data_IF_388358748253
#
_entry.id   IF_388358748253
#
_cell.length_a   1.000
_cell.length_b   1.000
_cell.length_c   1.000
_cell.angle_alpha   90.00
_cell.angle_beta   90.00
_cell.angle_gamma   90.00
#
_symmetry.space_group_name_H-M   'P 1'
#
loop_
_entity.id
_entity.type
_entity.pdbx_description
1 polymer ?
#
# COMPACT_ATOMS: atom_id res chain seq x y z
N UNK A 1 -142.66 45.11 24.63
CA UNK A 1 -141.67 45.23 23.77
C UNK A 1 -142.39 46.75 23.15
N UNK A 2 -142.18 48.50 23.59
CA UNK A 2 -142.36 49.17 23.01
C UNK A 2 -141.58 49.59 21.74
N UNK A 3 -141.97 50.27 21.04
CA UNK A 3 -141.62 50.82 19.42
C UNK A 3 -140.05 51.48 19.36
N UNK A 4 -139.37 51.97 20.52
CA UNK A 4 -137.97 52.44 20.72
C UNK A 4 -137.06 51.27 21.27
N UNK A 5 -137.56 50.42 21.57
CA UNK A 5 -136.57 48.81 22.10
C UNK A 5 -136.67 48.02 21.12
N UNK A 6 -137.56 47.71 20.10
CA UNK A 6 -137.56 47.02 18.33
C UNK A 6 -136.75 47.66 17.94
N UNK A 7 -136.87 49.03 17.54
CA UNK A 7 -136.11 50.02 16.89
C UNK A 7 -134.41 49.72 17.45
N UNK A 8 -134.21 49.54 18.39
CA UNK A 8 -132.40 50.02 19.39
C UNK A 8 -132.20 48.35 19.31
N UNK A 9 -132.64 47.04 19.27
CA UNK A 9 -133.17 46.02 18.77
C UNK A 9 -132.67 45.41 17.46
N UNK A 10 -133.36 46.28 16.45
CA UNK A 10 -132.90 45.92 14.89
C UNK A 10 -131.71 46.73 14.64
N UNK A 11 -131.46 47.52 15.36
CA UNK A 11 -129.95 48.29 14.96
C UNK A 11 -129.30 47.75 15.57
N UNK A 12 -129.24 47.12 16.70
CA UNK A 12 -127.87 46.07 17.30
C UNK A 12 -127.70 44.91 16.35
N UNK A 13 -129.22 44.33 15.78
CA UNK A 13 -129.05 43.41 14.44
C UNK A 13 -128.04 43.53 13.05
N UNK A 14 -128.33 44.80 12.86
CA UNK A 14 -127.55 45.29 11.87
C UNK A 14 -126.37 45.80 11.97
N UNK A 15 -126.01 46.09 13.52
CA UNK A 15 -124.64 46.03 13.69
C UNK A 15 -123.61 45.10 13.80
N UNK A 16 -124.25 43.81 14.51
CA UNK A 16 -123.96 42.05 14.58
C UNK A 16 -123.35 41.85 13.28
N UNK A 17 -124.79 41.91 12.37
CA UNK A 17 -124.61 41.77 10.96
C UNK A 17 -123.04 42.13 10.18
N UNK A 18 -123.13 43.15 10.52
CA UNK A 18 -121.61 43.73 9.91
C UNK A 18 -120.38 42.85 10.92
N UNK A 19 -120.68 42.98 11.84
CA UNK A 19 -119.67 42.49 12.56
C UNK A 19 -119.18 40.72 12.59
N UNK A 20 -120.22 40.44 12.02
CA UNK A 20 -119.81 38.76 11.48
C UNK A 20 -119.50 38.30 10.30
N UNK A 21 -119.57 39.60 9.29
CA UNK A 21 -119.13 39.68 7.65
C UNK A 21 -117.80 40.04 7.98
N UNK A 22 -117.22 41.08 9.07
CA UNK A 22 -116.13 41.39 9.27
C UNK A 22 -115.19 40.00 9.55
N UNK A 23 -115.90 39.76 10.73
CA UNK A 23 -115.08 38.28 11.42
C UNK A 23 -115.02 37.44 10.03
N UNK A 24 -115.55 37.28 9.43
CA UNK A 24 -115.93 36.27 8.29
C UNK A 24 -114.82 36.37 7.41
N UNK A 25 -114.72 37.04 6.88
CA UNK A 25 -113.93 37.96 6.39
C UNK A 25 -112.61 38.00 6.86
N UNK A 26 -112.15 38.13 8.19
CA UNK A 26 -110.71 37.89 8.64
C UNK A 26 -110.57 36.63 8.69
N UNK A 27 -111.76 35.44 9.29
CA UNK A 27 -111.62 34.20 9.21
C UNK A 27 -110.80 33.79 7.92
N UNK A 28 -111.54 34.06 6.72
CA UNK A 28 -110.99 33.58 5.18
C UNK A 28 -109.36 33.81 5.08
N UNK A 29 -109.29 35.62 5.65
CA UNK A 29 -107.68 35.76 5.75
C UNK A 29 -107.06 35.28 6.28
N UNK A 30 -107.27 34.69 7.55
CA UNK A 30 -106.28 33.92 8.32
C UNK A 30 -105.95 32.32 7.77
N UNK A 31 -107.17 31.73 7.60
CA UNK A 31 -107.14 30.14 6.80
C UNK A 31 -106.31 30.36 5.74
N UNK A 32 -106.43 31.76 4.74
CA UNK A 32 -105.20 31.74 3.61
C UNK A 32 -103.76 32.13 3.86
N UNK A 33 -103.67 32.64 5.19
CA UNK A 33 -102.13 32.80 5.92
C UNK A 33 -101.86 31.93 6.63
N UNK A 34 -102.64 31.10 7.02
CA UNK A 34 -102.12 29.94 7.80
C UNK A 34 -101.98 28.50 6.65
N UNK A 35 -102.45 28.52 5.71
CA UNK A 35 -102.17 28.01 4.40
C UNK A 35 -100.80 28.31 3.51
N UNK A 36 -100.66 29.41 3.45
CA UNK A 36 -99.98 30.02 2.58
C UNK A 36 -98.49 29.82 4.15
N UNK A 37 -98.39 29.61 5.38
CA UNK A 37 -97.43 29.54 6.75
C UNK A 37 -96.92 28.20 6.27
N UNK A 38 -98.04 26.86 5.99
CA UNK A 38 -98.00 25.62 6.23
C UNK A 38 -96.88 25.68 4.64
N UNK A 39 -97.36 26.24 3.56
CA UNK A 39 -96.40 25.74 2.16
C UNK A 39 -95.24 26.42 2.58
N UNK A 40 -95.14 27.67 2.86
CA UNK A 40 -93.52 28.26 3.36
C UNK A 40 -92.65 26.97 4.40
N UNK A 41 -93.49 26.59 5.24
CA UNK A 41 -92.73 25.46 6.48
C UNK A 41 -92.23 24.49 5.65
N UNK A 42 -93.28 23.70 4.83
CA UNK A 42 -92.36 22.67 4.28
C UNK A 42 -91.70 22.98 3.42
N UNK A 43 -91.69 23.87 2.26
CA UNK A 43 -90.50 24.52 1.71
C UNK A 43 -89.31 24.67 2.41
N UNK A 44 -88.98 25.03 3.48
CA UNK A 44 -88.07 25.23 4.64
C UNK A 44 -87.57 24.19 4.97
N UNK A 45 -88.53 23.18 5.54
CA UNK A 45 -88.16 21.51 6.06
C UNK A 45 -87.19 20.70 4.80
N UNK A 46 -87.90 21.27 3.60
CA UNK A 46 -87.59 20.63 2.35
C UNK A 46 -86.06 21.16 2.04
N UNK A 47 -85.62 22.32 2.10
CA UNK A 47 -84.55 23.28 1.79
C UNK A 47 -83.65 22.66 2.35
N UNK A 48 -84.18 23.05 4.08
CA UNK A 48 -83.42 22.03 5.11
C UNK A 48 -82.22 20.98 5.02
N UNK A 49 -83.62 20.10 4.65
CA UNK A 49 -82.78 18.50 4.08
C UNK A 49 -81.70 18.53 3.46
N UNK A 50 -82.04 19.00 1.83
CA UNK A 50 -80.76 19.77 0.73
C UNK A 50 -79.77 19.91 1.58
N UNK A 51 -79.91 20.98 2.68
CA UNK A 51 -78.94 21.28 2.99
C UNK A 51 -77.43 20.24 4.13
N UNK A 52 -78.61 19.20 4.85
CA UNK A 52 -78.05 18.44 5.45
C UNK A 52 -77.43 17.52 4.37
N UNK A 53 -78.14 16.77 3.04
CA UNK A 53 -77.47 16.00 2.38
C UNK A 53 -76.14 16.52 2.12
N UNK A 54 -76.36 17.89 1.40
CA UNK A 54 -74.98 18.62 1.36
C UNK A 54 -73.53 18.77 2.18
N UNK A 55 -74.02 18.64 3.53
CA UNK A 55 -72.90 18.71 4.60
C UNK A 55 -72.73 16.56 4.97
N UNK A 56 -73.73 15.92 4.32
CA UNK A 56 -72.95 14.28 4.78
C UNK A 56 -72.86 14.30 6.15
N UNK A 57 -72.52 13.17 6.57
CA UNK A 57 -71.61 13.04 7.32
C UNK A 57 -72.56 12.43 8.59
N UNK A 58 -74.12 11.86 7.97
CA UNK A 58 -75.38 11.92 8.61
C UNK A 58 -75.60 12.82 9.04
N UNK A 59 -75.81 14.09 8.97
CA UNK A 59 -76.86 15.65 9.23
C UNK A 59 -78.28 15.02 8.67
N UNK A 60 -79.17 15.74 9.25
CA UNK A 60 -80.24 15.85 9.23
C UNK A 60 -81.38 16.21 9.68
N UNK A 61 -82.53 16.07 9.55
CA UNK A 61 -83.66 17.02 10.50
C UNK A 61 -84.89 15.96 10.66
N UNK A 62 -84.56 15.40 12.47
CA UNK A 62 -85.76 14.30 12.45
C UNK A 62 -87.41 15.00 12.16
N UNK A 63 -88.43 14.68 12.31
CA UNK A 63 -89.96 14.38 12.14
C UNK A 63 -90.36 15.67 13.18
N UNK A 64 -89.77 16.18 14.57
CA UNK A 64 -89.96 16.73 15.52
C UNK A 64 -89.52 18.23 15.08
N UNK A 65 -88.61 18.58 14.25
CA UNK A 65 -87.75 19.60 13.62
C UNK A 65 -86.58 19.68 14.51
N UNK A 66 -85.72 19.00 15.45
CA UNK A 66 -84.82 18.70 15.35
C UNK A 66 -83.58 18.46 14.34
N UNK A 67 -82.30 19.31 14.47
CA UNK A 67 -81.26 19.05 13.84
C UNK A 67 -80.15 17.82 14.27
N UNK A 68 -79.64 17.19 13.63
CA UNK A 68 -78.57 16.42 13.47
C UNK A 68 -77.70 16.94 12.67
N UNK A 69 -76.44 17.15 13.56
CA UNK A 69 -75.16 17.34 13.24
C UNK A 69 -74.63 16.03 12.47
N UNK A 70 -73.74 16.77 11.47
CA UNK A 70 -73.01 15.89 10.93
C UNK A 70 -71.84 15.27 11.62
N UNK A 71 -71.03 13.90 11.48
CA UNK A 71 -70.45 13.27 12.14
C UNK A 71 -69.31 12.99 11.46
N UNK A 72 -67.97 13.81 11.10
CA UNK A 72 -67.05 13.50 10.27
C UNK A 72 -65.76 12.82 11.06
N UNK A 73 -65.52 11.26 10.30
CA UNK A 73 -64.27 11.05 10.93
C UNK A 73 -63.40 11.44 10.01
N UNK A 74 -62.26 12.02 10.30
CA UNK A 74 -61.03 12.23 9.70
C UNK A 74 -60.52 12.45 10.95
N UNK A 75 -58.49 12.08 10.53
CA UNK A 75 -57.82 11.91 11.27
C UNK A 75 -57.68 10.61 12.26
N UNK A 76 -58.78 9.41 12.64
CA UNK A 76 -59.07 9.23 13.74
C UNK A 76 -60.00 9.58 14.81
N UNK A 77 -60.15 11.03 14.54
CA UNK A 77 -60.83 11.39 15.19
C UNK A 77 -62.61 11.46 14.51
N UNK A 78 -63.21 12.62 15.28
CA UNK A 78 -64.93 12.43 15.44
C UNK A 78 -65.58 14.22 15.54
N UNK A 79 -66.00 14.58 14.08
CA UNK A 79 -66.13 16.50 14.24
C UNK A 79 -67.76 16.46 13.86
N UNK A 80 -68.44 17.12 15.13
CA UNK A 80 -69.52 17.67 14.68
C UNK A 80 -69.84 18.82 13.51
N UNK A 81 -69.19 19.37 12.92
CA UNK A 81 -68.92 20.49 11.85
C UNK A 81 -67.98 20.35 10.89
N UNK A 82 -68.27 21.10 10.02
CA UNK A 82 -67.04 20.96 8.65
C UNK A 82 -65.93 21.90 9.13
N UNK A 83 -65.70 23.16 9.82
CA UNK A 83 -64.84 23.87 10.36
C UNK A 83 -63.93 22.96 11.37
N UNK A 84 -64.48 22.28 12.41
CA UNK A 84 -63.87 21.69 13.19
C UNK A 84 -62.76 20.26 12.02
N UNK A 85 -63.78 19.96 11.90
CA UNK A 85 -62.79 18.61 10.27
C UNK A 85 -61.81 19.36 9.49
N UNK A 86 -61.92 20.33 8.94
CA UNK A 86 -60.72 21.36 8.15
C UNK A 86 -59.75 21.07 8.66
N UNK A 87 -60.23 22.03 9.95
CA UNK A 87 -58.89 22.29 10.98
C UNK A 87 -57.95 21.26 11.51
N UNK A 88 -58.71 19.83 11.79
CA UNK A 88 -58.15 18.86 12.22
C UNK A 88 -56.77 18.60 10.84
N UNK A 89 -57.55 18.60 9.82
CA UNK A 89 -57.18 18.39 8.22
C UNK A 89 -56.19 19.34 8.15
N UNK A 90 -56.28 20.87 8.25
CA UNK A 90 -54.77 21.42 8.26
C UNK A 90 -54.35 21.76 9.59
N UNK A 91 -54.06 20.99 10.78
CA UNK A 91 -53.33 21.03 11.49
C UNK A 91 -52.33 19.40 11.07
N UNK A 92 -52.90 18.33 10.66
CA UNK A 92 -52.52 17.75 10.18
C UNK A 92 -51.62 17.65 9.19
N UNK A 93 -51.76 18.90 8.23
CA UNK A 93 -50.72 18.73 6.83
C UNK A 93 -49.78 20.12 7.53
N UNK A 94 -50.24 21.00 8.68
CA UNK A 94 -49.00 21.29 9.01
C UNK A 94 -47.94 21.05 10.07
N UNK A 95 -48.29 19.79 10.58
CA UNK A 95 -47.32 18.96 11.29
C UNK A 95 -46.91 18.19 10.38
N UNK A 96 -47.34 17.58 8.98
CA UNK A 96 -46.63 17.17 7.87
C UNK A 96 -45.49 18.08 7.03
N UNK A 97 -46.29 18.84 6.84
CA UNK A 97 -44.94 20.18 6.71
C UNK A 97 -43.95 20.19 7.48
N UNK A 98 -44.11 20.88 8.47
CA UNK A 98 -42.60 20.69 9.59
C UNK A 98 -42.13 19.30 9.64
N UNK A 99 -42.56 18.42 9.77
CA UNK A 99 -41.33 16.93 9.74
C UNK A 99 -40.57 16.69 8.49
N UNK A 100 -41.18 16.63 7.06
CA UNK A 100 -40.46 17.32 6.42
C UNK A 100 -39.48 17.95 6.14
N UNK A 101 -39.48 19.27 6.80
CA UNK A 101 -39.04 20.19 6.47
C UNK A 101 -37.51 19.99 7.83
N UNK A 102 -37.95 19.87 8.92
CA UNK A 102 -37.28 18.97 9.57
C UNK A 102 -36.13 17.51 9.22
N UNK A 103 -37.02 16.44 8.38
CA UNK A 103 -36.47 15.62 7.21
C UNK A 103 -35.15 16.00 6.62
N UNK A 104 -35.50 16.79 5.86
CA UNK A 104 -34.36 17.90 4.60
C UNK A 104 -33.37 18.39 5.60
N UNK A 105 -33.96 19.36 6.87
CA UNK A 105 -32.41 19.71 8.19
C UNK A 105 -31.55 18.66 7.80
N UNK A 106 -32.37 17.75 8.63
CA UNK A 106 -31.37 16.27 8.94
C UNK A 106 -30.45 15.91 8.07
N UNK A 107 -31.14 15.96 6.76
CA UNK A 107 -30.52 15.27 5.50
C UNK A 107 -29.52 16.10 4.78
N UNK A 108 -29.61 17.65 5.46
CA UNK A 108 -28.72 18.60 4.91
C UNK A 108 -27.48 18.44 5.82
N UNK A 109 -27.75 18.32 6.84
CA UNK A 109 -27.01 18.16 8.51
C UNK A 109 -26.03 16.73 8.11
N UNK A 110 -26.76 15.52 7.48
CA UNK A 110 -26.24 14.86 7.85
C UNK A 110 -26.61 13.59 8.91
N UNK A 111 -27.08 14.33 9.44
CA UNK A 111 -27.89 13.64 10.89
C UNK A 111 -28.66 12.20 10.85
N UNK A 112 -29.50 12.12 9.70
CA UNK A 112 -29.67 10.50 9.31
C UNK A 112 -29.07 10.27 7.68
N UNK A 113 -29.82 9.16 7.94
CA UNK A 113 -29.35 8.58 6.52
C UNK A 113 -28.27 7.22 6.48
N UNK A 114 -27.28 6.48 5.33
CA UNK A 114 -26.32 6.09 5.67
C UNK A 114 -25.20 6.46 6.05
N UNK A 115 -24.88 7.86 5.29
CA UNK A 115 -23.64 8.41 5.68
C UNK A 115 -23.44 9.83 6.51
N UNK A 116 -23.10 9.50 7.61
CA UNK A 116 -24.08 10.19 9.30
C UNK A 116 -22.37 10.92 9.71
N UNK A 117 -22.87 12.28 9.73
CA UNK A 117 -21.83 13.35 10.65
C UNK A 117 -21.71 13.23 11.73
N UNK A 118 -21.13 12.42 12.71
CA UNK A 118 -21.45 12.90 14.16
C UNK A 118 -21.21 13.97 14.67
N UNK A 119 -22.28 14.67 15.60
CA UNK A 119 -22.26 15.95 15.99
C UNK A 119 -21.00 16.75 16.46
N UNK A 120 -20.63 15.08 17.53
CA UNK A 120 -19.80 15.73 18.87
C UNK A 120 -18.09 15.86 17.84
N UNK A 121 -18.02 14.51 17.51
CA UNK A 121 -16.19 14.45 16.94
C UNK A 121 -16.39 15.17 15.86
N UNK A 122 -17.23 15.30 15.09
CA UNK A 122 -17.25 15.36 13.37
C UNK A 122 -16.94 14.65 12.92
N UNK A 123 -16.95 13.18 13.06
CA UNK A 123 -15.94 11.98 12.02
C UNK A 123 -17.48 11.41 11.44
N UNK A 124 -17.19 11.25 10.10
CA UNK A 124 -18.08 10.70 8.89
C UNK A 124 -18.50 9.03 8.82
N UNK A 125 -19.23 8.62 9.72
CA UNK A 125 -19.42 6.95 8.97
C UNK A 125 -20.11 6.96 8.07
N UNK A 126 -20.00 5.66 7.53
CA UNK A 126 -20.70 4.82 6.28
C UNK A 126 -21.45 3.60 7.33
N UNK A 127 -22.80 3.66 7.17
CA UNK A 127 -23.07 2.68 7.50
C UNK A 127 -23.55 1.82 8.96
N UNK A 128 -22.67 2.98 9.78
CA UNK A 128 -22.30 2.64 11.21
C UNK A 128 -23.17 1.54 11.84
N UNK A 129 -24.29 2.25 11.72
CA UNK A 129 -25.63 1.03 12.23
C UNK A 129 -26.23 -0.43 11.86
N UNK A 130 -25.50 -0.61 10.56
CA UNK A 130 -26.05 -2.14 10.17
C UNK A 130 -24.94 -2.53 9.67
N UNK A 131 -25.06 -3.87 9.79
CA UNK A 131 -23.71 -4.63 9.26
C UNK A 131 -23.45 -4.63 7.36
N UNK A 132 -22.45 -5.13 8.04
CA UNK A 132 -21.66 -4.84 6.08
C UNK A 132 -19.80 -4.73 6.46
N UNK A 133 -19.14 -5.72 5.25
CA UNK A 133 -17.91 -5.75 5.26
C UNK A 133 -17.13 -5.38 4.28
N UNK A 134 -18.11 -4.79 3.27
CA UNK A 134 -17.62 -3.71 2.20
C UNK A 134 -18.11 -2.89 1.97
N UNK A 135 -17.81 -1.59 1.29
CA UNK A 135 -17.96 -0.29 0.50
C UNK A 135 -16.99 -0.26 -0.66
N UNK A 136 -18.18 -0.25 -1.61
CA UNK A 136 -18.02 -0.22 -2.95
C UNK A 136 -17.67 1.10 -3.69
N UNK A 137 -16.91 1.78 -4.21
CA UNK A 137 -16.69 3.22 -4.84
C UNK A 137 -17.31 3.23 -6.43
N UNK A 138 -17.38 1.97 -7.27
CA UNK A 138 -17.34 1.59 -8.69
C UNK A 138 -18.64 2.40 -8.95
N UNK A 139 -19.07 2.70 -10.25
CA UNK A 139 -19.96 3.38 -10.91
C UNK A 139 -21.33 1.97 -11.38
N UNK A 140 -22.38 2.93 -12.01
CA UNK A 140 -23.10 1.76 -12.34
C UNK A 140 -22.69 0.67 -13.48
N UNK A 141 -21.78 0.66 -13.95
CA UNK A 141 -21.13 -0.10 -14.95
C UNK A 141 -20.32 -1.14 -14.43
N UNK A 142 -20.20 -0.57 -13.04
CA UNK A 142 -18.72 -1.88 -12.35
C UNK A 142 -17.35 -1.09 -12.63
N UNK A 143 -17.57 -0.11 -12.99
CA UNK A 143 -16.08 0.63 -13.08
C UNK A 143 -15.89 1.25 -11.77
N UNK A 144 -14.29 1.12 -11.34
CA UNK A 144 -13.69 1.70 -10.30
C UNK A 144 -13.57 3.13 -10.28
N UNK A 145 -13.90 4.10 -9.13
CA UNK A 145 -13.56 5.46 -9.49
C UNK A 145 -12.25 5.51 -8.59
N UNK A 146 -11.55 6.33 -8.97
CA UNK A 146 -10.33 7.14 -7.80
C UNK A 146 -11.14 8.24 -6.84
N UNK A 147 -10.62 7.25 -5.82
CA UNK A 147 -10.69 8.52 -4.31
C UNK A 147 -9.35 9.29 -4.05
N UNK A 148 -9.98 10.96 -4.13
CA UNK A 148 -9.19 11.58 -3.94
C UNK A 148 -9.57 12.72 -2.38
N UNK A 149 -8.37 13.33 -2.33
CA UNK A 149 -8.64 14.05 -0.86
C UNK A 149 -7.96 13.34 0.06
N UNK A 150 -7.52 11.95 0.33
CA UNK A 150 -7.32 11.04 1.19
C UNK A 150 -5.82 11.54 1.62
N UNK A 151 -5.74 12.33 2.82
CA UNK A 151 -4.74 12.74 3.59
C UNK A 151 -3.46 11.37 3.81
N UNK A 152 -2.23 11.69 4.01
CA UNK A 152 -1.50 10.68 4.68
C UNK A 152 -1.87 9.52 5.79
N UNK A 153 -1.85 8.13 5.65
CA UNK A 153 -2.75 7.65 6.36
C UNK A 153 -1.01 7.06 7.43
N UNK A 154 -1.88 7.13 9.10
CA UNK A 154 -0.32 6.79 9.90
C UNK A 154 -0.28 5.30 9.24
N UNK A 155 0.98 5.22 10.04
CA UNK A 155 2.38 4.40 9.24
C UNK A 155 2.56 3.70 10.46
N UNK A 156 1.40 2.50 10.86
CA UNK A 156 1.86 1.69 11.71
C UNK A 156 1.61 -0.15 12.27
N UNK A 157 1.77 -0.81 12.20
CA UNK A 157 1.25 -1.81 12.83
C UNK A 157 -0.01 -2.34 12.92
N UNK A 158 -0.80 -1.00 13.59
CA UNK A 158 -2.05 -1.29 13.59
C UNK A 158 -2.98 0.03 13.35
N UNK A 159 -2.56 0.59 12.25
CA UNK A 159 -3.03 1.14 11.75
C UNK A 159 -4.15 1.16 10.46
N UNK A 160 -5.31 1.38 10.59
CA UNK A 160 -6.93 1.19 9.59
C UNK A 160 -6.54 2.57 8.77
N UNK A 161 -5.67 3.29 8.66
CA UNK A 161 -5.93 4.59 7.63
C UNK A 161 -5.59 4.14 5.99
N UNK A 162 -5.95 4.77 5.29
CA UNK A 162 -5.64 4.61 4.04
C UNK A 162 -4.82 5.32 3.49
N UNK A 163 -3.52 4.60 2.63
CA UNK A 163 -3.16 5.71 2.40
C UNK A 163 -2.70 6.11 0.94
N UNK A 164 -2.20 6.94 1.09
CA UNK A 164 -1.94 7.34 -0.51
C UNK A 164 -0.85 7.48 -1.26
N UNK A 165 -1.37 7.99 -2.21
CA UNK A 165 -0.38 7.98 -3.44
C UNK A 165 1.03 8.72 -3.35
N UNK A 166 1.02 9.73 -2.16
CA UNK A 166 2.48 10.05 -2.20
C UNK A 166 3.41 9.30 -1.29
N UNK A 167 2.79 8.17 -0.53
CA UNK A 167 3.21 7.90 0.29
C UNK A 167 3.88 6.20 -0.32
N UNK A 168 3.06 5.59 -1.48
CA UNK A 168 3.53 4.62 -2.11
C UNK A 168 4.59 5.17 -3.00
N UNK A 169 4.56 6.34 -3.62
CA UNK A 169 5.33 6.97 -4.41
C UNK A 169 7.00 6.97 -3.47
N UNK A 170 7.06 7.35 -2.41
CA UNK A 170 8.03 7.66 -1.47
C UNK A 170 8.57 6.36 -1.18
N UNK A 171 7.65 4.71 -1.17
CA UNK A 171 8.50 3.91 -1.06
C UNK A 171 8.97 3.47 -2.42
N UNK A 172 8.11 3.83 -3.08
CA UNK A 172 8.86 3.06 -4.81
C UNK A 172 10.25 3.77 -5.19
N UNK A 173 10.60 5.16 -4.75
CA UNK A 173 11.73 5.71 -4.69
C UNK A 173 13.28 5.39 -4.24
N UNK A 174 12.55 4.95 -2.87
CA UNK A 174 13.61 3.80 -2.28
C UNK A 174 13.77 2.46 -2.70
N UNK A 175 12.86 1.97 -3.38
CA UNK A 175 13.29 0.70 -4.22
C UNK A 175 14.29 0.75 -5.57
N UNK A 176 14.28 1.84 -6.21
CA UNK A 176 14.47 2.49 -7.22
C UNK A 176 16.21 2.68 -6.68
N UNK A 177 16.00 3.66 -6.01
CA UNK A 177 17.44 3.68 -5.35
C UNK A 177 18.16 2.29 -5.13
N UNK A 178 17.34 1.82 -4.43
CA UNK A 178 17.98 0.61 -4.13
C UNK A 178 18.65 -0.70 -5.08
N UNK A 179 17.79 -0.63 -6.23
CA UNK A 179 17.54 -1.20 -7.62
C UNK A 179 19.11 -0.87 -8.24
N UNK A 180 19.55 1.12 -8.00
CA UNK A 180 20.28 1.34 -8.50
C UNK A 180 21.71 0.87 -7.96
N UNK A 181 21.37 0.63 -6.51
CA UNK A 181 23.11 0.42 -5.45
C UNK A 181 23.10 -0.92 -5.92
N UNK A 182 22.28 -1.73 -6.12
CA UNK A 182 22.47 -3.34 -6.70
C UNK A 182 23.02 -3.32 -7.94
N UNK A 183 22.59 -2.98 -8.48
CA UNK A 183 23.67 -2.67 -10.49
C UNK A 183 24.79 -2.06 -10.25
N UNK A 184 25.21 -1.18 -9.04
CA UNK A 184 26.34 -0.51 -9.34
C UNK A 184 27.18 -1.86 -8.03
N UNK A 185 26.87 -2.34 -7.27
CA UNK A 185 28.15 -3.39 -6.60
C UNK A 185 27.81 -4.82 -7.68
N UNK A 186 27.18 -5.13 -8.53
CA UNK A 186 27.15 -6.55 -9.65
C UNK A 186 28.66 -5.50 -9.87
N UNK A 187 28.55 -4.56 -10.70
CA UNK A 187 29.59 -3.91 -11.55
C UNK A 187 30.76 -3.70 -10.96
N UNK A 188 31.02 -3.54 -9.45
CA UNK A 188 32.27 -3.71 -8.84
C UNK A 188 32.82 -4.55 -9.21
N UNK A 189 31.66 -5.75 -8.11
CA UNK A 189 32.25 -7.11 -8.36
C UNK A 189 32.49 -7.81 -9.42
N UNK A 190 32.13 -7.37 -10.61
CA UNK A 190 32.89 -8.03 -11.80
C UNK A 190 33.97 -7.31 -12.28
N UNK A 191 34.11 -5.87 -11.99
CA UNK A 191 35.64 -5.41 -12.09
C UNK A 191 36.75 -6.13 -10.92
N UNK A 192 35.78 -6.49 -9.71
CA UNK A 192 36.88 -6.92 -8.69
C UNK A 192 37.53 -8.33 -9.35
N UNK A 193 36.56 -9.27 -9.99
CA UNK A 193 36.50 -10.15 -10.70
C UNK A 193 37.83 -10.13 -11.74
N UNK A 194 37.36 -9.34 -12.48
CA UNK A 194 38.53 -9.08 -13.78
C UNK A 194 39.95 -8.57 -12.81
N UNK A 195 40.33 -7.58 -11.92
CA UNK A 195 41.77 -7.30 -11.45
C UNK A 195 42.09 -8.89 -10.86
N UNK A 196 41.26 -9.52 -9.90
CA UNK A 196 42.00 -10.59 -9.56
C UNK A 196 42.34 -11.59 -10.78
N UNK A 197 41.28 -11.55 -12.08
CA UNK A 197 41.99 -12.50 -13.02
C UNK A 197 43.16 -11.93 -13.68
N UNK A 198 43.61 -10.53 -13.69
CA UNK A 198 44.42 -9.76 -14.29
C UNK A 198 45.82 -10.15 -13.16
N UNK A 199 45.55 -10.43 -11.95
CA UNK A 199 46.61 -10.49 -10.50
C UNK A 199 47.60 -11.92 -10.99
N UNK A 200 46.26 -12.92 -11.28
CA UNK A 200 46.44 -14.43 -11.30
C UNK A 200 47.50 -14.50 -12.41
N UNK A 201 46.82 -14.28 -14.19
CA UNK A 201 47.83 -13.72 -15.05
C UNK A 201 49.33 -13.43 -14.87
N UNK A 202 49.29 -12.30 -13.84
CA UNK A 202 50.70 -11.65 -13.82
C UNK A 202 51.77 -12.49 -12.50
N UNK A 203 50.60 -13.67 -12.09
CA UNK A 203 51.42 -14.37 -10.88
C UNK A 203 52.17 -15.78 -11.57
N UNK A 204 50.93 -16.04 -12.76
CA UNK A 204 50.92 -17.30 -13.65
C UNK A 204 51.29 -18.69 -13.27
N UNK A 205 52.24 -19.75 -13.15
CA UNK A 205 52.19 -20.72 -12.59
C UNK A 205 50.24 -21.18 -12.71
N UNK A 206 50.05 -21.10 -13.56
CA UNK A 206 48.17 -21.88 -13.55
C UNK A 206 47.80 -21.07 -12.56
N UNK A 207 47.80 -19.81 -11.36
CA UNK A 207 46.93 -18.96 -11.01
C UNK A 207 45.83 -18.66 -11.50
N UNK A 208 44.41 -18.69 -10.91
CA UNK A 208 42.90 -18.27 -11.34
C UNK A 208 42.53 -18.09 -10.42
N UNK A 209 41.06 -17.25 -10.92
CA UNK A 209 40.03 -17.62 -9.76
C UNK A 209 38.84 -18.21 -10.80
N UNK A 210 38.05 -19.13 -10.20
CA UNK A 210 36.98 -19.53 -10.69
C UNK A 210 35.55 -19.09 -10.69
N UNK A 211 34.62 -19.51 -11.44
CA UNK A 211 33.43 -18.59 -11.61
C UNK A 211 32.34 -18.90 -10.37
N UNK A 212 32.76 -19.73 -9.01
CA UNK A 212 32.42 -19.84 -7.62
C UNK A 212 33.45 -18.16 -6.95
N UNK A 213 34.23 -18.02 -7.51
CA UNK A 213 34.80 -16.62 -6.65
C UNK A 213 36.26 -17.48 -5.92
N UNK A 214 37.11 -18.97 -6.04
CA UNK A 214 37.40 -19.61 -5.68
C UNK A 214 38.85 -19.16 -5.90
N UNK A 215 39.72 -18.84 -5.42
CA UNK A 215 41.59 -18.96 -6.00
C UNK A 215 42.19 -20.24 -6.08
N UNK A 216 42.39 -19.97 -7.10
CA UNK A 216 43.56 -21.13 -7.45
C UNK A 216 44.86 -20.61 -7.52
N UNK A 217 46.05 -21.31 -6.55
CA UNK A 217 47.16 -20.64 -5.97
C UNK A 217 48.13 -21.10 -7.61
N UNK A 218 48.87 -20.09 -7.29
CA UNK A 218 49.70 -20.84 -8.60
C UNK A 218 50.42 -22.03 -8.47
N UNK A 219 51.22 -22.50 -9.74
CA UNK A 219 52.32 -23.87 -9.28
C UNK A 219 53.52 -23.30 -9.69
N UNK A 220 54.50 -23.46 -9.37
CA UNK A 220 55.89 -22.96 -9.36
C UNK A 220 57.13 -24.03 -9.80
N UNK A 221 57.51 -24.53 -10.41
CA UNK A 221 58.22 -25.68 -10.70
C UNK A 221 59.94 -24.87 -10.55
N UNK A 222 60.66 -25.56 -9.73
CA UNK A 222 61.67 -25.14 -9.37
C UNK A 222 62.75 -26.29 -8.76
N UNK A 223 63.73 -26.90 -9.09
CA UNK A 223 64.59 -27.43 -9.03
C UNK A 223 64.10 -28.78 -8.37
N UNK A 224 62.59 -29.10 -9.46
CA UNK A 224 62.15 -30.57 -9.47
C UNK A 224 61.39 -30.79 -7.96
N UNK A 225 60.85 -29.53 -7.62
CA UNK A 225 59.36 -28.90 -6.70
C UNK A 225 58.77 -28.49 -6.86
N UNK A 226 57.53 -28.40 -6.33
CA UNK A 226 56.28 -27.56 -6.43
C UNK A 226 56.19 -26.39 -5.61
N UNK A 227 55.57 -24.93 -6.00
CA UNK A 227 55.49 -24.03 -5.14
C UNK A 227 54.16 -23.04 -5.52
N UNK A 228 53.49 -23.09 -3.68
CA UNK A 228 52.01 -22.26 -4.14
C UNK A 228 51.94 -21.11 -4.20
N UNK A 229 53.57 -20.12 -4.15
CA UNK A 229 53.93 -19.22 -3.86
C UNK A 229 55.44 -18.80 -4.52
N UNK A 230 55.40 -17.09 -4.92
CA UNK A 230 57.09 -16.51 -5.16
C UNK A 230 57.70 -16.95 -4.28
N UNK A 231 57.61 -16.85 -2.89
CA UNK A 231 58.56 -16.96 -1.95
C UNK A 231 58.85 -17.77 -1.73
N UNK A 232 58.34 -18.63 -1.66
CA UNK A 232 58.69 -20.56 -1.92
C UNK A 232 59.50 -20.87 -2.65
N UNK A 233 58.94 -20.21 -3.98
CA UNK A 233 59.83 -20.46 -5.38
C UNK A 233 61.19 -19.81 -5.28
N UNK A 234 61.08 -18.94 -4.96
CA UNK A 234 62.43 -17.73 -5.02
C UNK A 234 63.26 -18.52 -3.57
N UNK A 235 62.93 -18.57 -2.69
CA UNK A 235 63.78 -19.27 -1.34
C UNK A 235 64.09 -20.88 -2.19
N UNK A 236 63.64 -21.24 -2.92
CA UNK A 236 64.41 -23.01 -3.66
C UNK A 236 65.91 -21.98 -4.46
N UNK A 237 65.26 -21.58 -4.95
CA UNK A 237 66.56 -20.53 -6.05
C UNK A 237 67.59 -20.29 -5.55
N UNK A 238 67.31 -19.08 -4.50
CA UNK A 238 68.25 -18.51 -3.89
C UNK A 238 69.20 -19.81 -2.80
N UNK A 239 68.45 -20.62 -2.49
CA UNK A 239 69.30 -22.25 -1.74
C UNK A 239 69.91 -23.10 -2.58
N UNK A 240 69.66 -23.33 -3.65
CA UNK A 240 70.30 -23.97 -5.12
C UNK A 240 71.39 -23.16 -5.09
N UNK A 241 71.80 -21.38 -5.66
CA UNK A 241 72.18 -20.58 -6.07
C UNK A 241 73.38 -20.49 -4.81
N UNK A 242 73.08 -20.28 -3.38
CA UNK A 242 73.86 -20.64 -2.33
C UNK A 242 74.58 -21.78 -2.56
N UNK A 243 74.48 -22.96 -2.53
CA UNK A 243 74.84 -24.32 -2.38
C UNK A 243 76.01 -24.23 -3.70
N UNK A 244 75.61 -23.91 -5.19
CA UNK A 244 76.71 -23.27 -5.90
C UNK A 244 77.54 -22.91 -5.96
N UNK A 245 77.34 -21.76 -4.71
CA UNK A 245 78.53 -20.46 -4.59
C UNK A 245 79.55 -21.16 -3.68
N UNK A 246 79.30 -22.32 -2.79
CA UNK A 246 79.61 -22.95 -1.61
C UNK A 246 80.70 -24.19 -2.27
N UNK A 247 79.89 -24.80 -3.49
CA UNK A 247 80.67 -25.39 -4.47
C UNK A 247 81.89 -25.34 -4.93
N UNK A 248 81.87 -24.14 -5.77
CA UNK A 248 82.57 -22.91 -6.30
C UNK A 248 83.65 -22.83 -5.29
N UNK A 249 83.13 -22.01 -4.32
CA UNK A 249 84.68 -21.94 -3.42
C UNK A 249 84.98 -23.08 -3.13
N UNK A 250 84.67 -24.41 -2.60
CA UNK A 250 85.33 -25.72 -2.77
C UNK A 250 86.15 -26.23 -3.46
N UNK A 251 86.12 -26.23 -5.12
CA UNK A 251 86.72 -26.32 -5.29
C UNK A 251 87.57 -25.41 -5.88
N UNK A 252 87.62 -24.20 -5.96
CA UNK A 252 89.13 -23.32 -6.00
C UNK A 252 89.37 -23.52 -4.97
N UNK A 253 89.69 -23.84 -4.15
CA UNK A 253 90.29 -24.13 -2.42
C UNK A 253 90.92 -25.79 -2.84
N UNK A 254 90.30 -26.52 -3.56
CA UNK A 254 90.98 -27.64 -2.98
C UNK A 254 91.88 -27.51 -4.29
N UNK A 255 91.83 -27.02 -5.47
CA UNK A 255 92.52 -26.29 -6.78
C UNK A 255 93.77 -25.47 -5.90
N UNK A 256 93.52 -24.46 -5.40
CA UNK A 256 95.08 -23.91 -4.70
C UNK A 256 95.90 -24.55 -3.91
N UNK A 257 95.14 -25.63 -2.86
CA UNK A 257 95.67 -26.96 -1.82
C UNK A 257 96.52 -28.01 -3.07
N UNK A 258 96.36 -27.71 -4.20
CA UNK A 258 96.68 -29.25 -5.16
C UNK A 258 95.93 -30.53 -4.87
N UNK A 259 94.90 -30.21 -3.89
CA UNK A 259 94.01 -31.42 -3.47
C UNK A 259 93.11 -32.04 -5.06
N UNK A 260 93.03 -31.62 -5.93
CA UNK A 260 92.32 -31.74 -7.43
C UNK A 260 92.97 -31.28 -8.36
N UNK A 261 92.65 -32.09 -9.71
CA UNK A 261 93.57 -31.75 -10.81
C UNK A 261 94.74 -32.59 -11.46
N UNK A 262 95.25 -32.30 -12.10
CA UNK A 262 96.44 -33.42 -12.88
C UNK A 262 98.01 -33.31 -11.86
N UNK A 263 98.45 -32.15 -11.84
CA UNK A 263 98.99 -32.21 -10.60
C UNK A 263 98.49 -31.51 -9.08
N UNK A 264 98.72 -32.74 -8.33
CA UNK A 264 98.33 -32.80 -7.43
C UNK A 264 99.54 -32.80 -5.87
N UNK A 265 99.53 -32.13 -4.91
CA UNK A 265 100.18 -32.47 -3.51
C UNK A 265 99.53 -33.72 -2.58
N UNK A 266 99.92 -34.59 -2.18
CA UNK A 266 99.67 -35.10 -1.19
C UNK A 266 99.55 -35.30 0.17
N UNK A 267 98.57 -34.78 0.52
CA UNK A 267 98.38 -33.98 1.95
C UNK A 267 99.24 -34.29 2.90
N UNK A 268 99.68 -35.54 3.11
CA UNK A 268 100.07 -36.80 4.11
C UNK A 268 101.65 -36.74 3.70
N UNK A 269 102.00 -37.17 2.84
CA UNK A 269 103.41 -37.41 2.16
C UNK A 269 104.00 -35.99 1.82
N UNK A 270 103.01 -34.82 1.50
CA UNK A 270 103.45 -33.81 0.42
C UNK A 270 103.81 -33.89 -0.52
N UNK A 271 104.03 -35.28 -1.23
CA UNK A 271 104.80 -35.61 -2.29
C UNK A 271 103.68 -34.95 -3.54
N UNK A 272 104.12 -34.60 -4.86
CA UNK A 272 103.95 -33.95 -5.75
C UNK A 272 104.09 -34.86 -7.04
N UNK A 273 102.11 -35.50 -7.25
CA UNK A 273 102.69 -36.32 -8.33
C UNK A 273 101.43 -35.63 -9.67
N UNK A 274 102.02 -36.34 -11.04
CA UNK A 274 101.58 -35.87 -11.93
C UNK A 274 100.93 -36.84 -12.30
N UNK A 275 99.42 -36.71 -12.91
CA UNK A 275 98.32 -37.23 -13.49
C UNK A 275 98.41 -38.70 -12.95
N UNK A 276 99.08 -39.23 -11.68
CA UNK A 276 98.91 -40.31 -11.17
C UNK A 276 97.65 -41.19 -11.00
N UNK A 277 96.44 -40.39 -11.43
CA UNK A 277 95.04 -40.85 -11.30
C UNK A 277 94.94 -41.19 -13.14
N UNK A 278 95.87 -41.18 -13.73
CA UNK A 278 95.19 -41.12 -15.20
C UNK A 278 96.33 -41.67 -15.99
N UNK A 279 95.91 -42.82 -17.13
CA UNK A 279 97.02 -43.70 -17.81
C UNK A 279 98.02 -42.80 -18.89
N UNK A 280 98.97 -42.52 -19.06
CA UNK A 280 100.00 -41.88 -19.92
C UNK A 280 101.13 -42.19 -19.27
N UNK A 281 102.00 -42.74 -20.49
CA UNK A 281 103.54 -43.28 -20.42
C UNK A 281 104.41 -41.93 -20.48
N UNK A 282 104.20 -40.32 -20.67
CA UNK A 282 105.08 -39.80 -20.47
C UNK A 282 104.55 -38.37 -19.73
N UNK A 283 105.82 -37.74 -18.94
CA UNK A 283 105.18 -36.12 -18.66
C UNK A 283 106.08 -35.24 -19.72
N UNK A 284 105.72 -34.56 -20.42
CA UNK A 284 106.76 -33.76 -21.19
C UNK A 284 106.73 -32.45 -20.55
N UNK A 285 108.08 -31.78 -20.81
CA UNK A 285 108.40 -30.12 -20.25
C UNK A 285 108.77 -29.61 -21.36
N UNK A 286 108.08 -29.61 -22.56
CA UNK A 286 108.54 -28.91 -23.76
C UNK A 286 107.70 -28.04 -24.07
N UNK A 287 108.03 -26.75 -24.58
CA UNK A 287 107.43 -25.80 -25.11
C UNK A 287 106.66 -26.38 -26.00
N UNK A 288 105.54 -25.30 -26.58
CA UNK A 288 104.72 -25.27 -27.78
C UNK A 288 105.05 -26.02 -28.89
N UNK A 289 106.45 -25.68 -29.59
CA UNK A 289 107.51 -25.56 -30.29
C UNK A 289 108.22 -27.01 -30.64
N UNK A 290 107.83 -28.33 -29.24
CA UNK A 290 108.68 -29.10 -28.82
C UNK A 290 109.94 -28.88 -28.10
N UNK A 291 110.89 -27.84 -27.86
CA UNK A 291 111.76 -27.48 -27.07
C UNK A 291 112.13 -27.96 -25.73
N UNK A 292 112.80 -28.62 -25.03
CA UNK A 292 112.48 -28.91 -24.27
C UNK A 292 113.01 -27.57 -22.84
N UNK A 293 112.21 -27.69 -21.97
CA UNK A 293 112.47 -26.74 -20.88
C UNK A 293 113.58 -27.08 -20.09
N UNK A 294 114.00 -26.17 -19.26
CA UNK A 294 114.86 -26.72 -17.87
C UNK A 294 114.27 -26.60 -16.73
N UNK A 295 114.41 -27.90 -16.19
CA UNK A 295 113.68 -27.96 -14.70
C UNK A 295 115.10 -27.37 -13.68
N UNK A 296 114.66 -26.69 -12.62
CA UNK A 296 115.43 -25.96 -11.65
C UNK A 296 114.95 -26.25 -10.55
N UNK A 297 115.76 -26.35 -9.23
CA UNK A 297 115.72 -26.86 -7.89
C UNK A 297 115.32 -28.24 -7.54
N UNK A 298 115.91 -29.80 -8.47
CA UNK A 298 115.41 -30.73 -8.51
C UNK A 298 116.83 -31.25 -7.47
N UNK A 299 116.84 -31.90 -6.57
CA UNK A 299 117.91 -32.59 -5.53
C UNK A 299 118.41 -33.45 -6.42
N UNK A 300 119.66 -34.00 -5.98
CA UNK A 300 120.16 -35.02 -6.72
C UNK A 300 119.81 -36.59 -6.14
N UNK A 301 119.79 -37.67 -7.19
CA UNK A 301 118.93 -38.62 -6.75
C UNK A 301 119.68 -39.52 -5.24
N UNK A 302 118.38 -39.53 -4.73
CA UNK A 302 118.79 -40.49 -3.09
C UNK A 302 118.47 -41.83 -3.07
N UNK A 303 118.17 -42.43 -4.08
CA UNK A 303 117.96 -43.65 -4.38
C UNK A 303 117.36 -44.17 -5.53
N UNK A 304 117.51 -45.53 -6.24
CA UNK A 304 116.99 -46.15 -7.45
C UNK A 304 115.78 -46.36 -7.67
N UNK A 305 114.99 -45.99 -8.38
CA UNK A 305 114.87 -44.85 -9.73
C UNK A 305 114.89 -43.14 -9.36
N UNK A 306 115.54 -42.72 -9.46
CA UNK A 306 115.32 -41.29 -10.10
C UNK A 306 115.85 -41.40 -11.64
N UNK A 307 114.70 -40.67 -12.30
CA UNK A 307 114.66 -40.81 -13.93
C UNK A 307 115.69 -39.62 -14.34
N UNK A 308 116.71 -39.39 -14.02
CA UNK A 308 117.78 -38.41 -15.34
C UNK A 308 118.41 -39.07 -16.04
N UNK A 309 118.26 -39.23 -17.03
CA UNK A 309 119.16 -39.51 -18.32
C UNK A 309 119.40 -38.29 -19.04
N UNK A 310 120.29 -37.62 -19.02
CA UNK A 310 121.17 -36.73 -19.72
C UNK A 310 120.89 -37.08 -21.41
#
# INVERSE_FOLDING_TARGET
MNGSQLFATNNQVTTNTGNIATNTANIATNTANIAGNTASIATNTTNLGNVASSLGGGAGIAPDGSWTAPDYAVQGGNYANVGAALGALDTATTGNSTAITNLQTQLNEGAVGLVKQDATTREISVAAATDGTSVTFSNASGVSRTLSGVADGELSATSNQAVNGSQLFATNNQVTANTGNIAGNTASIATNTTNLGNVASSLGGGAGIAPDGSWTAPDYAVQGGNYANVGAALGALDTATTGNSTAITNLQTQLNEGAVGLVKQDATTREISVAAATDGTAVTFANASGVSRTLSGVATANSAPPAIRR
#
